data_IF_590870233619
#
_entry.id   IF_590870233619
#
_cell.length_a   1.000
_cell.length_b   1.000
_cell.length_c   1.000
_cell.angle_alpha   90.00
_cell.angle_beta   90.00
_cell.angle_gamma   90.00
#
_symmetry.space_group_name_H-M   'P 1'
#
loop_
_entity.id
_entity.type
_entity.pdbx_description
1 polymer ?
#
# COMPACT_ATOMS: atom_id res chain seq x y z
N UNK A 1 13.59 2.09 -27.25
CA UNK A 1 13.14 1.71 -26.63
C UNK A 1 12.69 2.02 -25.66
N UNK A 2 11.37 2.07 -25.30
CA UNK A 2 10.48 2.77 -24.35
C UNK A 2 10.89 2.02 -23.19
N UNK A 3 11.54 2.88 -22.01
CA UNK A 3 12.07 2.38 -21.00
C UNK A 3 10.87 1.66 -19.71
N UNK A 4 11.52 0.59 -19.77
CA UNK A 4 10.14 0.17 -18.70
C UNK A 4 9.68 1.48 -17.37
N UNK A 5 8.76 1.42 -16.72
CA UNK A 5 7.70 1.97 -16.09
C UNK A 5 8.86 2.39 -14.74
N UNK A 6 9.36 0.62 -13.94
CA UNK A 6 10.31 0.40 -12.91
C UNK A 6 11.78 0.91 -13.04
N UNK A 7 11.86 0.61 -13.99
CA UNK A 7 13.56 0.87 -14.40
C UNK A 7 13.43 2.24 -14.21
N UNK A 8 12.68 3.27 -14.84
CA UNK A 8 12.34 4.59 -14.65
C UNK A 8 12.58 5.69 -13.35
N UNK A 9 11.48 4.71 -12.85
CA UNK A 9 11.45 4.91 -11.59
C UNK A 9 12.40 4.84 -10.33
N UNK A 10 13.26 3.70 -10.79
CA UNK A 10 14.49 3.26 -9.88
C UNK A 10 15.85 4.54 -10.58
N UNK A 11 15.86 4.88 -11.66
CA UNK A 11 16.78 5.60 -11.94
C UNK A 11 16.32 7.17 -10.70
N UNK A 12 15.32 7.68 -11.55
CA UNK A 12 15.04 8.67 -10.91
C UNK A 12 15.24 8.93 -9.20
N UNK A 13 14.69 7.82 -8.70
CA UNK A 13 14.88 7.71 -7.07
C UNK A 13 16.55 7.75 -7.16
N UNK A 14 17.09 6.68 -7.36
CA UNK A 14 18.60 6.72 -7.04
C UNK A 14 19.17 8.65 -7.35
N UNK A 15 18.41 9.24 -8.38
CA UNK A 15 19.32 10.41 -8.42
C UNK A 15 18.32 11.21 -7.50
N UNK A 16 17.69 10.72 -6.37
CA UNK A 16 17.21 11.93 -5.40
C UNK A 16 15.95 12.26 -6.16
N UNK A 17 15.57 12.19 -7.00
CA UNK A 17 13.93 12.93 -7.73
C UNK A 17 12.75 12.24 -7.32
N UNK A 18 11.70 12.67 -6.76
CA UNK A 18 10.64 12.33 -6.20
C UNK A 18 10.00 12.00 -7.87
N UNK A 19 9.09 10.48 -7.31
CA UNK A 19 8.42 10.36 -9.00
C UNK A 19 6.86 11.05 -8.26
N UNK A 20 6.37 11.71 -9.93
CA UNK A 20 5.20 11.54 -9.96
C UNK A 20 4.22 10.66 -9.07
N UNK A 21 2.68 11.15 -8.84
CA UNK A 21 1.99 9.59 -8.35
C UNK A 21 1.34 8.64 -9.53
N UNK A 22 1.69 9.63 -11.04
CA UNK A 22 1.54 8.36 -12.17
C UNK A 22 2.90 7.58 -12.31
N UNK A 23 3.54 7.84 -12.22
CA UNK A 23 5.28 7.31 -12.62
C UNK A 23 5.08 5.82 -11.39
N UNK A 24 4.75 6.51 -10.14
CA UNK A 24 4.57 5.75 -9.01
C UNK A 24 3.82 4.65 -9.69
N UNK A 25 2.70 4.93 -9.79
CA UNK A 25 1.44 4.12 -9.88
C UNK A 25 1.95 3.00 -11.33
N UNK A 26 2.91 3.67 -12.23
CA UNK A 26 2.82 2.42 -13.52
C UNK A 26 4.14 1.50 -12.70
N UNK A 27 5.14 2.16 -11.80
CA UNK A 27 5.55 1.14 -11.21
C UNK A 27 5.45 -0.04 -10.89
N UNK A 28 4.92 0.74 -9.57
CA UNK A 28 3.82 -0.47 -8.68
C UNK A 28 2.94 -1.03 -9.69
N UNK A 29 2.35 -0.67 -10.60
CA UNK A 29 1.49 -1.86 -11.31
C UNK A 29 2.52 -3.03 -12.11
N UNK A 30 3.59 -2.83 -12.77
CA UNK A 30 4.21 -3.78 -12.51
C UNK A 30 4.92 -5.06 -12.21
N UNK A 31 5.14 -4.31 -10.40
CA UNK A 31 5.26 -5.24 -9.36
C UNK A 31 4.31 -6.17 -9.36
N UNK A 32 2.96 -5.61 -9.03
CA UNK A 32 1.53 -6.23 -8.78
C UNK A 32 1.34 -7.12 -9.82
N UNK A 33 1.83 -7.21 -11.62
CA UNK A 33 1.59 -7.78 -12.52
C UNK A 33 2.26 -8.83 -12.19
N UNK A 34 3.67 -9.05 -11.61
CA UNK A 34 4.65 -10.08 -11.41
C UNK A 34 5.36 -9.66 -12.83
N UNK A 35 6.07 -8.66 -13.60
CA UNK A 35 6.74 -8.20 -14.49
C UNK A 35 7.99 -7.62 -14.24
N UNK A 36 8.01 -7.36 -12.87
CA UNK A 36 9.25 -7.05 -11.68
C UNK A 36 9.87 -7.85 -11.78
N UNK A 37 11.06 -8.14 -11.84
CA UNK A 37 12.17 -9.02 -11.31
C UNK A 37 12.09 -8.48 -9.72
N UNK A 38 13.17 -9.65 -8.82
CA UNK A 38 12.66 -9.72 -7.37
C UNK A 38 14.02 -8.76 -6.99
N UNK A 39 15.07 -8.30 -8.27
CA UNK A 39 16.37 -7.06 -7.90
C UNK A 39 15.46 -6.04 -7.79
N UNK A 40 14.73 -5.33 -9.13
CA UNK A 40 14.08 -4.83 -9.37
C UNK A 40 13.10 -4.31 -8.31
N UNK A 41 12.51 -5.34 -7.37
CA UNK A 41 11.40 -5.07 -6.54
C UNK A 41 12.26 -4.17 -5.24
N UNK A 42 13.62 -5.15 -4.99
CA UNK A 42 14.59 -5.00 -4.11
C UNK A 42 14.66 -3.40 -4.03
N UNK A 43 15.92 -2.95 -5.32
CA UNK A 43 15.70 -1.78 -5.26
C UNK A 43 15.11 -0.62 -5.94
N UNK A 44 13.74 -0.67 -5.97
CA UNK A 44 12.73 0.14 -5.58
C UNK A 44 12.49 0.85 -4.54
N UNK A 45 12.15 -0.61 -3.92
CA UNK A 45 11.98 -0.50 -2.62
C UNK A 45 13.02 0.53 -1.80
N UNK A 46 14.15 0.13 -1.90
CA UNK A 46 15.52 0.56 -0.79
C UNK A 46 15.64 1.97 -1.36
N UNK A 47 15.28 2.44 -2.81
CA UNK A 47 15.89 4.07 -3.27
C UNK A 47 14.56 4.62 -2.98
N UNK A 48 13.19 4.26 -2.68
CA UNK A 48 12.48 5.10 -2.03
C UNK A 48 12.05 5.81 -0.92
N UNK A 49 12.90 4.39 0.59
CA UNK A 49 13.57 4.20 1.58
C UNK A 49 14.79 5.47 1.93
N UNK A 50 15.46 5.24 0.38
CA UNK A 50 17.09 6.41 1.33
C UNK A 50 16.22 7.35 0.22
N UNK A 51 15.78 7.87 -0.26
CA UNK A 51 15.52 8.91 -0.84
C UNK A 51 14.59 9.72 0.38
N UNK A 52 13.45 9.42 0.78
CA UNK A 52 12.34 9.20 1.47
C UNK A 52 10.92 9.45 0.77
N UNK A 53 10.10 9.05 1.30
CA UNK A 53 8.76 8.37 0.30
C UNK A 53 8.19 9.83 0.71
N UNK A 54 7.43 10.05 -0.66
CA UNK A 54 6.38 11.45 -0.49
C UNK A 54 5.00 10.78 -0.70
N UNK A 55 4.29 12.04 -0.72
CA UNK A 55 2.78 11.71 -0.72
C UNK A 55 2.15 11.25 -2.26
N UNK A 56 2.59 12.08 -2.73
CA UNK A 56 2.45 11.28 -4.52
C UNK A 56 2.78 10.05 -4.57
N UNK A 57 4.34 9.82 -4.13
CA UNK A 57 4.91 7.81 -4.24
C UNK A 57 4.14 7.11 -3.49
N UNK A 58 3.32 7.45 -2.69
CA UNK A 58 2.81 7.13 -1.02
C UNK A 58 1.19 6.52 -2.39
N UNK A 59 0.69 7.68 -2.71
CA UNK A 59 -1.12 7.96 -3.13
C UNK A 59 -0.69 6.93 -4.38
N UNK A 60 0.63 7.01 -5.36
CA UNK A 60 0.11 6.11 -6.77
C UNK A 60 0.51 4.85 -6.61
N UNK A 61 1.38 4.13 -5.68
CA UNK A 61 2.06 2.75 -5.50
C UNK A 61 0.33 2.54 -4.84
N UNK A 62 -0.50 2.94 -3.60
CA UNK A 62 -1.55 2.48 -3.43
C UNK A 62 -2.44 2.35 -4.01
N UNK A 63 -2.72 3.19 -4.86
CA UNK A 63 -3.85 3.07 -6.19
C UNK A 63 -4.00 1.84 -7.06
N UNK A 64 -2.80 1.61 -7.48
CA UNK A 64 -2.05 0.40 -8.08
C UNK A 64 -2.67 -0.41 -7.51
N UNK A 65 -1.97 -1.13 -5.90
CA UNK A 65 -2.12 -2.21 -5.31
C UNK A 65 -3.45 -2.28 -5.15
N UNK A 66 -4.24 -1.31 -5.29
CA UNK A 66 -5.85 -1.34 -4.88
C UNK A 66 -6.52 -1.55 -5.82
N UNK A 67 -6.21 -1.57 -6.89
CA UNK A 67 -6.71 -2.17 -8.24
C UNK A 67 -6.53 -3.57 -8.34
N UNK A 68 -5.09 -3.90 -8.00
CA UNK A 68 -4.64 -5.12 -8.11
C UNK A 68 -5.34 -6.30 -7.27
N UNK A 69 -6.33 -5.47 -5.37
CA UNK A 69 -6.51 -5.92 -4.47
C UNK A 69 -8.15 -6.92 -4.98
N UNK A 70 -8.47 -8.06 -4.69
CA UNK A 70 -9.81 -8.67 -4.94
C UNK A 70 -10.80 -7.22 -4.20
N UNK A 71 -11.06 -7.14 -4.88
CA UNK A 71 -12.87 -6.36 -4.39
C UNK A 71 -13.93 -6.96 -3.41
N UNK A 72 -14.36 -6.16 -1.87
CA UNK A 72 -15.34 -6.53 -1.43
C UNK A 72 -16.35 -5.94 -1.52
N UNK A 73 -17.44 -5.93 -2.48
CA UNK A 73 -18.44 -4.86 -1.97
C UNK A 73 -19.79 -5.43 -0.99
N UNK A 74 -19.80 -5.22 -0.02
CA UNK A 74 -20.97 -5.83 0.76
C UNK A 74 -22.04 -5.24 0.74
N UNK A 75 -23.62 -5.87 1.05
CA UNK A 75 -24.57 -5.10 0.41
C UNK A 75 -25.14 -4.44 2.15
N UNK A 76 -24.86 -3.32 2.56
CA UNK A 76 -24.70 -2.31 3.59
C UNK A 76 -25.66 -1.07 3.33
N UNK A 77 -25.99 -0.63 2.28
CA UNK A 77 -26.54 0.11 1.76
C UNK A 77 -25.49 1.37 2.43
N UNK A 78 -26.57 2.25 2.73
CA UNK A 78 -25.72 3.87 2.98
C UNK A 78 -25.35 3.49 4.88
N UNK A 79 -24.84 2.28 5.30
CA UNK A 79 -24.23 2.07 6.80
C UNK A 79 -22.60 2.48 6.46
N UNK A 80 -22.39 3.03 7.50
CA UNK A 80 -20.96 3.45 7.76
C UNK A 80 -20.38 2.22 7.61
N UNK A 81 -18.94 1.86 7.30
CA UNK A 81 -18.09 0.74 7.09
C UNK A 81 -16.73 1.22 7.33
N UNK A 82 -16.19 0.94 8.58
CA UNK A 82 -15.39 1.64 9.40
C UNK A 82 -14.12 0.04 9.32
N UNK A 83 -12.83 0.81 9.17
CA UNK A 83 -11.61 -0.35 9.01
C UNK A 83 -11.12 0.24 10.31
N UNK A 84 -10.12 -0.68 11.26
CA UNK A 84 -9.23 -0.45 12.35
C UNK A 84 -8.26 -1.28 12.26
N UNK A 85 -6.88 -0.38 11.80
CA UNK A 85 -5.62 -1.24 11.09
C UNK A 85 -4.74 -0.34 11.64
N UNK A 86 -3.10 -0.71 11.42
CA UNK A 86 -2.16 -0.30 11.85
C UNK A 86 -0.99 -1.10 10.75
N UNK A 87 0.18 0.31 10.54
CA UNK A 87 1.20 -0.53 9.90
C UNK A 87 2.05 -1.51 10.52
N UNK A 88 1.84 -1.51 11.84
CA UNK A 88 2.39 -2.68 12.46
C UNK A 88 4.15 -2.83 12.65
N UNK A 89 4.83 -3.25 13.02
CA UNK A 89 6.73 -3.26 13.08
C UNK A 89 6.97 -2.12 14.17
N UNK A 90 6.10 -2.02 15.22
CA UNK A 90 6.72 -0.97 16.27
C UNK A 90 7.96 -1.85 17.50
N UNK A 91 7.79 -3.13 17.11
CA UNK A 91 8.56 -4.10 18.25
C UNK A 91 8.23 -4.14 19.42
N UNK A 92 7.05 -3.58 19.74
CA UNK A 92 6.51 -3.27 21.09
C UNK A 92 5.98 -4.44 21.92
N UNK A 93 5.24 -5.63 20.87
CA UNK A 93 5.29 -6.85 21.39
C UNK A 93 3.63 -6.76 22.03
N UNK A 94 2.77 -5.85 21.57
CA UNK A 94 1.74 -5.75 22.43
C UNK A 94 0.65 -6.48 21.60
N UNK A 95 -0.77 -7.00 22.43
CA UNK A 95 -1.46 -7.89 22.11
C UNK A 95 -2.54 -7.15 21.08
N UNK A 96 -3.27 -7.86 20.57
CA UNK A 96 -3.91 -7.28 18.85
C UNK A 96 -5.06 -6.61 19.36
N UNK A 97 -4.63 -5.19 20.07
CA UNK A 97 -4.73 -3.81 20.38
C UNK A 97 -6.75 -3.48 19.08
N UNK A 98 -5.80 -3.41 17.95
CA UNK A 98 -6.67 -3.02 17.08
C UNK A 98 -7.34 -4.48 16.62
N UNK A 99 -7.10 -5.27 16.77
CA UNK A 99 -8.74 -6.39 16.60
C UNK A 99 -9.12 -6.50 17.78
N UNK A 100 -9.26 -6.05 18.46
CA UNK A 100 -10.12 -5.95 20.61
C UNK A 100 -10.85 -5.21 19.67
N UNK A 101 -10.43 -3.85 19.87
CA UNK A 101 -10.60 -2.48 19.14
C UNK A 101 -11.78 -3.09 17.98
N UNK A 102 -11.77 -3.47 17.17
CA UNK A 102 -12.71 -3.84 15.79
C UNK A 102 -13.90 -4.76 16.43
N UNK A 103 -13.94 -5.14 17.39
CA UNK A 103 -14.99 -5.86 18.18
C UNK A 103 -15.58 -5.51 19.06
N UNK A 104 -15.10 -3.94 20.14
CA UNK A 104 -16.00 -3.27 20.60
C UNK A 104 -16.57 -2.38 19.44
N UNK A 105 -15.87 -1.68 18.57
CA UNK A 105 -16.46 -0.82 17.42
C UNK A 105 -17.91 -1.75 16.78
N UNK A 106 -17.79 -3.20 16.48
CA UNK A 106 -18.72 -3.49 15.89
C UNK A 106 -20.01 -4.10 17.00
N UNK A 107 -19.55 -4.48 18.37
CA UNK A 107 -20.42 -4.28 19.40
C UNK A 107 -21.64 -3.23 19.54
N UNK A 108 -20.55 -2.36 19.57
CA UNK A 108 -21.96 -1.16 19.26
C UNK A 108 -22.55 -0.52 18.20
N UNK A 109 -22.54 -1.84 17.59
CA UNK A 109 -23.15 -1.79 16.28
C UNK A 109 -22.83 -0.92 14.84
N UNK A 110 -21.69 -0.56 14.57
CA UNK A 110 -21.00 -0.40 13.40
C UNK A 110 -20.40 -1.30 12.67
N UNK A 111 -20.43 -1.12 11.40
CA UNK A 111 -20.32 -1.95 10.59
C UNK A 111 -18.22 -2.32 10.54
N UNK A 112 -17.92 -3.42 10.25
CA UNK A 112 -16.28 -3.29 10.58
C UNK A 112 -15.79 -4.61 9.32
N UNK A 113 -15.29 -3.78 8.73
CA UNK A 113 -14.57 -4.63 7.71
C UNK A 113 -12.68 -4.48 7.63
N UNK A 114 -12.44 -4.93 8.50
CA UNK A 114 -10.85 -5.50 8.85
C UNK A 114 -10.04 -5.70 7.98
N UNK A 115 -8.99 -5.21 7.46
CA UNK A 115 -7.71 -5.68 6.49
C UNK A 115 -6.95 -6.12 7.78
N UNK A 116 -5.90 -7.45 7.34
CA UNK A 116 -4.69 -7.45 8.05
C UNK A 116 -4.04 -8.74 7.57
N UNK A 117 -3.11 -9.20 8.60
CA UNK A 117 -1.94 -10.34 8.13
C UNK A 117 -1.92 -11.33 9.30
N UNK A 118 -0.92 -12.02 9.11
CA UNK A 118 -0.77 -13.12 10.12
C UNK A 118 0.07 -12.39 10.89
#
# INVERSE_FOLDING_TARGET
MSQQPIQHAIHRLFAHHDLTAADADAAMTQIMEGEATPAQVGAFLAALRMKGETVDEITGCARAMKRSAVQVRPAIGDAMLVDVVGTGGDSIGTFNISTTAAFVVAGHGVKVAKHGNR
#
